data_IF_753474405053
#
_entry.id   IF_753474405053
#
_cell.length_a   1.000
_cell.length_b   1.000
_cell.length_c   1.000
_cell.angle_alpha   90.00
_cell.angle_beta   90.00
_cell.angle_gamma   90.00
#
_symmetry.space_group_name_H-M   'P 1'
#
loop_
_entity.id
_entity.type
_entity.pdbx_description
1 polymer ?
#
# COMPACT_ATOMS: atom_id res chain seq x y z
N UNK A 1 30.88 38.26 3.94
CA UNK A 1 29.68 37.53 3.72
C UNK A 1 29.15 37.48 4.47
N UNK A 2 27.40 37.50 4.21
CA UNK A 2 26.34 37.49 4.80
C UNK A 2 26.13 35.93 5.49
N UNK A 3 25.92 36.08 6.82
CA UNK A 3 25.55 35.33 7.15
C UNK A 3 24.25 34.07 7.00
N UNK A 4 23.98 33.18 6.34
CA UNK A 4 22.77 32.77 5.97
C UNK A 4 22.10 32.65 7.47
N UNK A 5 20.56 32.88 6.96
CA UNK A 5 19.70 32.50 7.91
C UNK A 5 19.46 30.86 7.96
N UNK A 6 19.00 29.99 9.22
CA UNK A 6 18.65 28.66 9.70
C UNK A 6 17.18 28.46 8.65
N UNK A 7 17.49 27.23 8.18
CA UNK A 7 16.15 26.48 7.36
C UNK A 7 15.63 25.79 8.30
N UNK A 8 14.07 25.84 8.80
CA UNK A 8 13.53 25.18 9.52
C UNK A 8 13.44 23.46 8.58
N UNK A 9 13.25 22.26 9.29
CA UNK A 9 12.80 21.09 9.01
C UNK A 9 12.14 20.91 8.33
N UNK A 10 10.98 21.63 8.68
CA UNK A 10 8.89 22.02 8.08
C UNK A 10 9.60 22.65 6.85
N UNK A 11 10.10 23.54 6.77
CA UNK A 11 10.51 24.43 5.32
C UNK A 11 11.44 23.43 4.44
N UNK A 12 12.45 22.41 4.89
CA UNK A 12 13.19 21.74 4.22
C UNK A 12 12.30 20.55 3.72
N UNK A 13 11.80 20.10 4.56
CA UNK A 13 10.28 18.83 3.97
C UNK A 13 9.42 19.28 2.88
N UNK A 14 8.72 20.77 3.50
CA UNK A 14 8.17 20.98 2.01
C UNK A 14 8.36 21.49 0.81
N UNK A 15 9.71 22.11 1.17
CA UNK A 15 10.58 22.14 -0.48
C UNK A 15 10.69 21.03 -1.12
N UNK A 16 11.25 20.00 -0.23
CA UNK A 16 11.34 18.39 -0.65
C UNK A 16 10.03 18.25 -1.30
N UNK A 17 9.03 17.83 -0.86
CA UNK A 17 7.67 17.83 -1.27
C UNK A 17 7.17 18.51 -2.74
N UNK A 18 7.64 19.65 -2.78
CA UNK A 18 7.66 20.05 -3.81
C UNK A 18 8.56 20.07 -4.92
N UNK A 19 9.41 19.20 -4.73
CA UNK A 19 10.25 18.66 -5.98
C UNK A 19 9.58 17.05 -6.52
N UNK A 20 9.07 16.65 -5.84
CA UNK A 20 8.08 15.48 -6.18
C UNK A 20 7.46 15.47 -8.10
N UNK A 21 7.51 14.63 -8.41
CA UNK A 21 7.26 14.32 -10.07
C UNK A 21 6.49 13.83 -10.12
N UNK A 22 4.78 14.03 -10.59
CA UNK A 22 3.85 12.60 -11.64
C UNK A 22 3.87 13.14 -13.16
N UNK A 23 3.61 11.95 -13.76
CA UNK A 23 3.21 12.28 -14.81
C UNK A 23 2.19 12.93 -15.48
N UNK A 24 1.91 13.73 -16.36
CA UNK A 24 1.11 14.37 -16.64
C UNK A 24 0.03 13.98 -18.34
N UNK A 25 0.24 12.74 -17.70
CA UNK A 25 -0.33 11.81 -19.04
C UNK A 25 -0.06 11.65 -20.19
N UNK A 26 1.43 12.19 -20.57
CA UNK A 26 1.35 12.07 -21.90
C UNK A 26 3.19 11.64 -21.70
N UNK A 27 3.89 11.09 -20.92
CA UNK A 27 4.67 10.33 -20.72
C UNK A 27 5.71 11.60 -20.50
N UNK A 28 5.77 12.98 -20.05
CA UNK A 28 6.72 13.52 -19.26
C UNK A 28 6.17 13.89 -17.89
N UNK A 29 7.32 14.05 -17.77
CA UNK A 29 7.76 14.51 -15.51
C UNK A 29 7.14 15.91 -15.43
N UNK A 30 6.37 16.07 -14.59
CA UNK A 30 6.31 17.48 -14.16
C UNK A 30 5.82 17.13 -12.50
N UNK A 31 6.51 18.80 -12.22
CA UNK A 31 6.06 18.99 -10.33
C UNK A 31 4.76 18.52 -10.38
N UNK A 32 4.46 17.57 -9.46
CA UNK A 32 2.88 17.36 -8.27
C UNK A 32 2.04 18.61 -8.13
N UNK A 33 2.96 19.62 -7.14
CA UNK A 33 2.62 20.92 -7.35
C UNK A 33 3.54 21.92 -7.90
N UNK A 34 2.96 22.41 -8.62
CA UNK A 34 3.45 23.46 -9.74
C UNK A 34 4.07 25.01 -8.85
N UNK A 35 4.85 25.25 -9.52
CA UNK A 35 5.91 25.97 -8.40
C UNK A 35 4.91 27.44 -8.36
N UNK A 36 4.18 27.78 -9.31
CA UNK A 36 3.28 28.67 -9.23
C UNK A 36 2.42 28.85 -8.05
N UNK A 37 2.31 27.58 -8.17
CA UNK A 37 1.01 27.27 -7.09
C UNK A 37 1.35 27.08 -5.42
N UNK A 38 3.12 26.48 -5.88
CA UNK A 38 3.49 26.49 -4.29
C UNK A 38 3.71 27.53 -3.75
N UNK A 39 4.23 28.72 -4.34
CA UNK A 39 4.57 30.34 -3.39
C UNK A 39 3.51 30.81 -2.98
N UNK A 40 2.32 30.47 -3.28
CA UNK A 40 0.64 31.05 -2.99
C UNK A 40 0.64 30.39 -1.72
N UNK A 41 1.10 29.40 -1.48
CA UNK A 41 1.21 27.91 -0.55
C UNK A 41 1.93 28.30 1.05
N UNK A 42 1.25 28.11 2.15
CA UNK A 42 2.48 28.48 3.51
C UNK A 42 2.73 26.51 3.21
N UNK A 43 4.61 26.63 4.60
CA UNK A 43 4.77 25.68 4.22
C UNK A 43 3.29 24.32 4.88
N UNK A 44 2.80 24.63 5.62
CA UNK A 44 1.35 23.66 6.35
C UNK A 44 0.56 23.63 5.31
N UNK A 45 0.06 24.25 4.45
CA UNK A 45 -0.59 23.63 3.52
C UNK A 45 -0.32 22.92 2.22
N UNK A 46 1.14 23.19 1.98
CA UNK A 46 1.73 22.04 1.04
C UNK A 46 1.83 20.71 2.09
N UNK A 47 2.23 20.60 3.21
CA UNK A 47 2.12 18.96 3.96
C UNK A 47 0.92 18.73 4.24
N UNK A 48 -0.14 19.32 4.42
CA UNK A 48 -1.56 19.12 4.30
C UNK A 48 -2.01 18.29 3.41
N UNK A 49 -1.41 18.48 2.13
CA UNK A 49 -2.01 17.91 0.53
C UNK A 49 -1.25 15.99 0.94
N UNK A 50 -0.14 15.76 1.69
CA UNK A 50 0.34 14.43 1.66
C UNK A 50 0.09 13.82 2.72
N UNK A 51 -0.01 12.61 2.18
CA UNK A 51 -0.04 11.27 3.55
C UNK A 51 1.13 10.31 3.18
N UNK A 52 2.14 9.68 4.34
CA UNK A 52 2.81 8.67 3.90
C UNK A 52 2.54 6.97 3.93
N UNK A 53 2.53 6.77 2.62
CA UNK A 53 2.29 5.33 2.50
C UNK A 53 2.94 4.85 2.80
N UNK A 54 2.53 3.41 3.22
CA UNK A 54 3.61 2.17 3.63
C UNK A 54 3.50 1.48 2.46
N UNK A 55 4.79 1.54 2.06
CA UNK A 55 5.37 0.29 1.24
C UNK A 55 4.86 -1.01 1.34
N UNK A 56 5.42 -1.93 2.46
CA UNK A 56 4.76 -2.56 3.45
C UNK A 56 4.22 -2.58 4.32
N UNK A 57 2.93 -3.11 4.47
CA UNK A 57 1.22 -3.12 5.17
C UNK A 57 1.77 -3.33 6.09
N UNK A 58 1.16 -2.93 7.59
CA UNK A 58 1.17 -3.18 9.33
C UNK A 58 0.77 -4.99 8.99
N UNK A 59 -0.52 -5.09 8.25
CA UNK A 59 -0.76 -6.38 8.19
C UNK A 59 0.16 -7.20 8.08
N UNK A 60 1.17 -7.56 7.43
CA UNK A 60 2.05 -8.13 6.53
C UNK A 60 3.41 -7.64 7.45
N UNK A 61 4.02 -7.09 8.52
CA UNK A 61 4.87 -6.54 9.68
C UNK A 61 5.61 -5.39 8.96
N UNK A 62 5.49 -4.66 8.21
CA UNK A 62 5.60 -3.21 7.70
C UNK A 62 6.10 -2.71 9.45
N UNK A 63 7.28 -1.62 9.07
CA UNK A 63 6.99 -0.52 10.16
C UNK A 63 7.09 0.81 9.66
N UNK A 64 6.88 1.59 10.47
CA UNK A 64 7.06 2.76 10.38
C UNK A 64 8.08 3.92 10.00
N UNK A 65 8.92 2.84 9.58
CA UNK A 65 10.61 3.49 9.47
C UNK A 65 10.68 4.38 8.17
N UNK A 66 11.33 5.34 7.99
CA UNK A 66 11.47 6.39 7.08
C UNK A 66 11.42 5.42 5.42
N UNK A 67 12.11 4.42 5.48
CA UNK A 67 12.56 3.59 4.40
C UNK A 67 11.21 2.82 3.55
N UNK A 68 10.06 2.73 4.50
CA UNK A 68 9.18 1.98 4.15
C UNK A 68 7.73 3.16 4.26
N UNK A 69 8.02 4.41 3.87
CA UNK A 69 7.27 5.41 3.90
C UNK A 69 7.40 6.02 2.44
N UNK A 70 6.20 6.67 1.66
CA UNK A 70 6.42 7.44 0.30
C UNK A 70 5.32 8.36 0.38
N UNK A 71 5.44 9.71 0.16
CA UNK A 71 4.40 10.81 0.33
C UNK A 71 3.52 10.64 -1.04
N UNK A 72 2.37 10.60 -0.55
CA UNK A 72 1.42 10.57 -1.56
C UNK A 72 0.48 11.56 -1.55
N UNK A 73 -0.01 12.36 -2.37
CA UNK A 73 -1.50 12.66 -2.10
C UNK A 73 -2.59 12.16 -1.86
N UNK A 74 -2.89 12.69 -1.17
CA UNK A 74 -4.18 12.31 -0.32
C UNK A 74 -4.97 11.76 -0.98
N UNK A 75 -5.20 12.65 -2.46
CA UNK A 75 -6.61 11.71 -3.00
C UNK A 75 -6.21 10.53 -3.60
N UNK A 76 -4.72 10.85 -4.29
CA UNK A 76 -4.16 8.87 -5.06
C UNK A 76 -4.16 7.81 -3.94
N UNK A 77 -3.85 8.39 -2.70
CA UNK A 77 -3.74 7.65 -1.34
C UNK A 77 -5.24 7.16 -0.93
N UNK A 78 -6.45 7.56 -0.86
CA UNK A 78 -7.21 7.52 -1.28
C UNK A 78 -7.55 6.42 -1.97
N UNK A 79 -7.65 6.82 -3.19
CA UNK A 79 -8.20 5.96 -4.14
C UNK A 79 -7.18 4.56 -4.48
N UNK A 80 -5.94 4.33 -3.87
CA UNK A 80 -5.07 3.17 -3.68
C UNK A 80 -5.32 2.64 -2.86
N UNK A 81 -5.75 3.05 -1.36
CA UNK A 81 -6.53 2.58 -0.34
C UNK A 81 -7.60 1.31 -0.60
N UNK A 82 -8.65 2.51 -1.28
CA UNK A 82 -10.09 1.81 -1.38
C UNK A 82 -9.70 0.63 -2.95
N UNK A 83 -9.44 0.94 -3.78
CA UNK A 83 -9.08 -0.07 -4.66
C UNK A 83 -8.16 -1.06 -5.05
N UNK A 84 -7.18 -0.85 -3.88
CA UNK A 84 -5.87 -2.12 -3.93
C UNK A 84 -6.07 -2.21 -2.49
N UNK A 85 -5.52 -1.63 -1.44
CA UNK A 85 -5.18 -2.46 -0.72
C UNK A 85 -5.93 -3.20 0.45
N UNK A 86 -7.46 -2.47 0.69
CA UNK A 86 -8.20 -3.10 1.22
C UNK A 86 -8.34 -4.80 0.72
N UNK A 87 -8.77 -5.08 -0.79
CA UNK A 87 -8.95 -5.54 -1.78
C UNK A 87 -7.93 -7.02 -1.17
N UNK A 88 -6.96 -6.28 -1.33
CA UNK A 88 -5.19 -7.20 -1.13
C UNK A 88 -5.52 -7.74 0.08
N UNK A 89 -5.31 -6.97 1.55
CA UNK A 89 -5.20 -7.24 2.57
C UNK A 89 -6.57 -8.11 3.23
N UNK A 90 -7.99 -7.78 2.32
CA UNK A 90 -8.80 -9.50 2.61
C UNK A 90 -8.51 -10.66 1.73
N UNK A 91 -7.81 -10.31 0.55
CA UNK A 91 -7.60 -11.24 -0.21
C UNK A 91 -6.50 -11.95 1.07
N UNK A 92 -5.19 -11.51 1.68
CA UNK A 92 -4.17 -12.51 2.11
C UNK A 92 -4.92 -12.54 3.43
N UNK A 93 -6.03 -12.28 4.40
CA UNK A 93 -6.59 -12.96 5.29
C UNK A 93 -7.07 -13.92 4.83
N UNK A 94 -7.96 -14.41 4.07
CA UNK A 94 -8.86 -15.12 3.34
C UNK A 94 -7.24 -16.90 3.09
N UNK A 95 -6.15 -16.23 2.76
CA UNK A 95 -5.35 -16.86 2.19
C UNK A 95 -4.97 -17.85 3.37
N UNK A 96 -4.50 -16.59 4.19
CA UNK A 96 -4.03 -17.17 5.88
C UNK A 96 -4.68 -18.32 6.33
N UNK A 97 -6.37 -18.23 6.51
CA UNK A 97 -7.07 -18.81 7.30
C UNK A 97 -6.73 -20.13 6.69
N UNK A 98 -7.07 -20.19 4.83
CA UNK A 98 -7.34 -21.60 4.46
C UNK A 98 -5.53 -22.63 4.28
N UNK A 99 -4.86 -21.70 4.76
CA UNK A 99 -3.51 -22.41 5.18
C UNK A 99 -3.77 -22.68 6.59
N UNK A 100 -4.15 -22.26 7.37
CA UNK A 100 -4.74 -22.47 8.82
C UNK A 100 -5.23 -24.09 8.90
N UNK A 101 -6.41 -24.19 8.13
CA UNK A 101 -7.11 -24.85 8.21
C UNK A 101 -6.61 -26.30 7.42
N UNK A 102 -6.04 -25.91 6.16
CA UNK A 102 -4.87 -26.58 5.45
C UNK A 102 -3.68 -27.43 6.54
N UNK A 103 -3.01 -26.53 7.07
CA UNK A 103 -1.96 -27.13 8.08
C UNK A 103 -2.31 -27.53 9.29
N UNK A 104 -3.67 -27.27 10.28
CA UNK A 104 -4.88 -28.05 10.88
C UNK A 104 -5.36 -29.67 10.74
N UNK A 105 -5.33 -29.41 9.28
CA UNK A 105 -5.83 -30.71 8.70
C UNK A 105 -4.40 -31.60 8.36
N UNK A 106 -3.69 -31.59 8.13
CA UNK A 106 -2.55 -32.25 8.06
C UNK A 106 -1.98 -32.51 9.19
N UNK A 107 -1.54 -32.00 10.22
CA UNK A 107 -1.28 -32.32 11.67
C UNK A 107 -2.51 -33.39 12.03
N UNK A 108 -3.92 -33.15 12.03
CA UNK A 108 -4.79 -34.29 12.51
C UNK A 108 -4.90 -35.56 11.23
N UNK A 109 -4.31 -35.61 10.29
CA UNK A 109 -4.41 -36.86 9.60
C UNK A 109 -3.80 -38.03 10.49
N UNK A 110 -2.41 -37.53 10.77
CA UNK A 110 -1.63 -38.26 11.83
C UNK A 110 -2.24 -39.13 12.66
N UNK A 111 -3.98 -38.45 12.98
CA UNK A 111 -4.90 -39.27 13.69
C UNK A 111 -6.04 -39.91 13.44
N UNK A 112 -6.00 -39.65 12.01
CA UNK A 112 -7.32 -40.68 11.17
C UNK A 112 -8.21 -40.40 10.80
N UNK A 113 -8.48 -38.84 10.49
CA UNK A 113 -9.74 -38.46 10.13
C UNK A 113 -10.10 -38.50 9.19
N UNK A 114 -11.32 -39.09 8.16
CA UNK A 114 -11.58 -38.82 6.95
C UNK A 114 -12.01 -37.92 6.04
N UNK A 115 -10.97 -37.89 5.01
CA UNK A 115 -11.02 -36.94 3.60
C UNK A 115 -12.21 -36.14 3.37
N UNK A 116 -12.03 -35.05 3.25
CA UNK A 116 -13.28 -34.30 3.27
C UNK A 116 -13.92 -34.52 1.69
N UNK A 117 -14.97 -33.93 1.34
CA UNK A 117 -15.61 -34.75 0.48
C UNK A 117 -15.26 -34.00 -1.10
N UNK A 118 -14.87 -34.74 -2.11
CA UNK A 118 -14.43 -34.15 -3.65
C UNK A 118 -15.88 -32.95 -4.07
N UNK A 119 -15.10 -32.11 -4.27
CA UNK A 119 -15.57 -30.86 -4.96
C UNK A 119 -15.66 -31.16 -6.68
N UNK A 120 -15.41 -32.13 -6.84
CA UNK A 120 -15.50 -32.15 -8.63
C UNK A 120 -16.87 -33.45 -7.93
N UNK A 121 -18.16 -32.91 -9.50
CA UNK A 121 -19.33 -34.16 -8.77
C UNK A 121 -18.69 -35.75 -9.58
N UNK A 122 -19.34 -36.77 -8.86
CA UNK A 122 -19.12 -37.50 -9.27
C UNK A 122 -19.57 -37.49 -10.60
N UNK A 123 -18.65 -38.59 -11.63
CA UNK A 123 -19.56 -38.81 -12.72
C UNK A 123 -19.46 -40.29 -12.75
N UNK A 124 -20.48 -41.17 -12.70
CA UNK A 124 -20.69 -42.65 -13.13
C UNK A 124 -19.67 -43.11 -14.65
N UNK A 125 -18.80 -43.80 -14.30
CA UNK A 125 -18.38 -44.22 -15.81
C UNK A 125 -19.72 -45.52 -16.29
N UNK A 126 -19.89 -44.83 -17.86
CA UNK A 126 -20.77 -45.89 -18.42
C UNK A 126 -19.76 -47.29 -18.76
N UNK A 127 -20.31 -48.17 -18.02
CA UNK A 127 -20.17 -49.54 -18.45
C UNK A 127 -20.51 -49.94 -19.59
N UNK A 128 -19.45 -50.70 -20.80
CA UNK A 128 -19.60 -51.17 -21.86
C UNK A 128 -20.79 -52.56 -21.79
#
# INVERSE_FOLDING_TARGET
MRRRAHISFKTKLAATLCEMLTDDGTGKLVKIIPHEDAVKMTEDQVLSLFRFDHGLYHAQGGSDEFWNLTPMLIEAHNVKTRQRDIPQIAKTHRIEKAEEEFRTRLLAKDRGEPRPPSRWPKRKMRTR
#
